data_IF_990910842035
#
_entry.id   IF_990910842035
#
_cell.length_a   1.000
_cell.length_b   1.000
_cell.length_c   1.000
_cell.angle_alpha   90.00
_cell.angle_beta   90.00
_cell.angle_gamma   90.00
#
_symmetry.space_group_name_H-M   'P 1'
#
loop_
_entity.id
_entity.type
_entity.pdbx_description
1 polymer ?
#
# COMPACT_ATOMS: atom_id res chain seq x y z
N UNK A 1 -37.84 80.00 -12.73
CA UNK A 1 -38.27 79.36 -11.49
C UNK A 1 -39.12 78.05 -12.23
N UNK A 2 -38.63 76.71 -11.81
CA UNK A 2 -37.74 76.36 -10.81
C UNK A 2 -37.25 74.94 -11.17
N UNK A 3 -35.93 74.34 -11.30
CA UNK A 3 -35.89 73.60 -12.11
C UNK A 3 -36.03 72.60 -11.00
N UNK A 4 -36.89 70.81 -11.06
CA UNK A 4 -36.80 69.80 -10.47
C UNK A 4 -36.13 68.74 -11.44
N UNK A 5 -34.68 68.62 -11.09
CA UNK A 5 -33.99 67.97 -11.14
C UNK A 5 -34.60 66.06 -11.04
N UNK A 6 -33.92 65.18 -11.69
CA UNK A 6 -34.62 63.87 -11.87
C UNK A 6 -33.91 63.43 -10.33
N UNK A 7 -34.19 63.15 -9.22
CA UNK A 7 -33.36 62.65 -8.27
C UNK A 7 -32.50 60.93 -8.42
N UNK A 8 -31.23 61.16 -8.54
CA UNK A 8 -30.69 60.15 -8.25
C UNK A 8 -30.36 58.55 -7.60
N UNK A 9 -30.58 57.59 -7.92
CA UNK A 9 -31.19 56.30 -7.20
C UNK A 9 -30.11 56.51 -6.44
N UNK A 10 -30.24 56.49 -5.31
CA UNK A 10 -29.44 55.76 -3.41
C UNK A 10 -28.84 54.77 -4.03
N UNK A 11 -27.58 55.00 -4.09
CA UNK A 11 -26.67 53.51 -4.14
C UNK A 11 -26.78 52.89 -2.61
N UNK A 12 -27.72 52.17 -2.54
CA UNK A 12 -27.93 51.30 -1.03
C UNK A 12 -26.50 51.20 -0.70
N UNK A 13 -25.67 51.35 0.05
CA UNK A 13 -24.49 51.00 0.44
C UNK A 13 -24.64 49.43 1.32
N UNK A 14 -24.77 48.50 0.42
CA UNK A 14 -25.18 47.11 1.34
C UNK A 14 -23.52 47.31 2.32
N UNK A 15 -24.01 47.41 2.70
CA UNK A 15 -23.14 46.95 4.71
C UNK A 15 -22.90 45.76 4.30
N UNK A 16 -21.85 45.17 3.41
CA UNK A 16 -21.10 43.67 3.84
C UNK A 16 -20.78 43.48 5.40
N UNK A 17 -21.92 42.95 6.23
CA UNK A 17 -21.60 42.29 6.95
C UNK A 17 -20.67 41.67 7.32
N UNK A 18 -19.69 41.61 7.94
CA UNK A 18 -18.28 40.57 8.31
C UNK A 18 -19.40 39.46 7.98
N UNK A 19 -18.25 38.43 7.04
CA UNK A 19 -18.74 36.91 7.19
C UNK A 19 -18.12 36.67 8.36
N UNK A 20 -18.62 36.61 9.88
CA UNK A 20 -18.29 35.90 10.52
C UNK A 20 -17.44 34.40 10.04
N UNK A 21 -16.21 34.62 10.17
CA UNK A 21 -15.22 33.60 10.18
C UNK A 21 -15.76 32.81 10.83
N UNK A 22 -16.70 31.82 10.92
CA UNK A 22 -17.39 30.50 11.35
C UNK A 22 -15.90 29.77 12.12
N UNK A 23 -15.19 30.45 12.82
CA UNK A 23 -13.92 30.02 13.59
C UNK A 23 -14.33 28.38 14.13
N UNK A 24 -13.93 27.47 13.21
CA UNK A 24 -14.56 26.11 14.13
C UNK A 24 -14.34 25.56 14.95
N UNK A 25 -14.80 26.13 16.12
CA UNK A 25 -14.35 25.62 17.85
C UNK A 25 -14.31 24.46 17.69
N UNK A 26 -12.93 24.09 18.06
CA UNK A 26 -12.72 22.44 17.82
C UNK A 26 -13.23 21.99 19.54
N UNK A 27 -14.43 21.63 19.67
CA UNK A 27 -14.91 21.37 20.63
C UNK A 27 -14.70 19.94 20.70
N UNK A 28 -13.69 19.68 21.97
CA UNK A 28 -13.64 18.52 21.63
C UNK A 28 -14.80 17.59 22.25
N UNK A 29 -15.89 17.08 21.63
CA UNK A 29 -16.84 16.42 21.88
C UNK A 29 -16.74 15.09 22.52
N UNK A 30 -17.31 14.78 23.78
CA UNK A 30 -16.88 13.67 24.52
C UNK A 30 -16.90 12.13 23.43
N UNK A 31 -17.01 12.09 22.53
CA UNK A 31 -17.47 11.40 21.95
C UNK A 31 -16.37 11.51 20.84
N UNK A 32 -15.86 12.58 20.23
CA UNK A 32 -14.41 12.57 19.66
C UNK A 32 -13.47 12.12 20.59
N UNK A 33 -13.32 12.53 21.99
CA UNK A 33 -12.11 12.15 22.92
C UNK A 33 -12.18 10.44 22.68
N UNK A 34 -12.93 9.88 22.88
CA UNK A 34 -13.39 8.56 22.78
C UNK A 34 -13.14 7.70 21.40
N UNK A 35 -13.44 8.38 20.23
CA UNK A 35 -12.51 8.16 19.52
C UNK A 35 -11.21 7.58 19.06
N UNK A 36 -10.85 9.35 19.59
CA UNK A 36 -8.92 9.43 19.72
C UNK A 36 -8.85 8.41 20.60
N UNK A 37 -9.40 7.88 21.90
CA UNK A 37 -8.74 7.42 22.65
C UNK A 37 -8.60 5.56 22.00
N UNK A 38 -9.73 5.10 21.28
CA UNK A 38 -9.76 4.08 20.86
C UNK A 38 -8.70 4.16 19.77
N UNK A 39 -8.50 5.13 19.10
CA UNK A 39 -7.51 5.03 17.43
C UNK A 39 -5.89 4.95 18.25
N UNK A 40 -5.69 5.84 19.47
CA UNK A 40 -4.62 5.47 20.19
C UNK A 40 -4.15 4.51 20.53
N UNK A 41 -5.13 3.53 21.63
CA UNK A 41 -5.12 2.51 22.12
C UNK A 41 -4.21 1.59 20.50
N UNK A 42 -5.53 1.58 19.83
CA UNK A 42 -5.28 0.46 18.67
C UNK A 42 -3.96 0.62 18.18
N UNK A 43 -3.92 1.84 17.71
CA UNK A 43 -2.09 2.27 17.66
C UNK A 43 -0.86 1.85 17.87
N UNK A 44 -0.93 2.16 19.43
CA UNK A 44 -0.21 1.51 20.10
C UNK A 44 -0.14 0.26 19.97
N UNK A 45 -0.80 -0.77 20.02
CA UNK A 45 -1.15 -2.15 19.93
C UNK A 45 -0.68 -2.58 18.56
N UNK A 46 -0.92 -2.37 17.99
CA UNK A 46 -0.15 -2.08 16.17
C UNK A 46 1.21 -2.29 16.44
N UNK A 47 1.77 -1.12 16.74
CA UNK A 47 2.88 -0.48 16.86
C UNK A 47 4.13 -1.41 18.10
N UNK A 48 3.36 -1.74 18.53
CA UNK A 48 4.03 -3.21 19.66
C UNK A 48 4.80 -4.06 18.93
N UNK A 49 4.15 -4.88 18.20
CA UNK A 49 5.24 -5.58 17.15
C UNK A 49 6.56 -5.43 16.58
N UNK A 50 6.32 -4.11 15.97
CA UNK A 50 7.09 -3.48 14.91
C UNK A 50 8.38 -3.01 16.39
N UNK A 51 7.74 -2.23 17.17
CA UNK A 51 8.75 -1.63 18.11
C UNK A 51 9.96 -3.31 18.33
N UNK A 52 8.92 -4.16 19.31
CA UNK A 52 9.23 -5.34 19.33
C UNK A 52 10.52 -5.98 18.25
N UNK A 53 10.30 -6.04 17.16
CA UNK A 53 11.17 -6.22 15.93
C UNK A 53 12.36 -5.34 16.28
N UNK A 54 11.88 -4.05 16.26
CA UNK A 54 13.48 -3.07 16.44
C UNK A 54 14.47 -3.63 17.30
N UNK A 55 13.67 -3.26 18.41
CA UNK A 55 14.63 -4.00 19.70
C UNK A 55 15.30 -5.07 19.48
N UNK A 56 14.61 -6.34 19.08
CA UNK A 56 15.51 -7.50 18.50
C UNK A 56 16.33 -7.10 17.49
N UNK A 57 16.41 -6.26 17.16
CA UNK A 57 17.65 -5.72 16.24
C UNK A 57 18.84 -5.41 16.33
N UNK A 58 18.83 -4.95 17.23
CA UNK A 58 19.72 -4.85 18.14
C UNK A 58 20.19 -5.75 19.42
N UNK A 59 19.28 -6.59 19.69
CA UNK A 59 19.88 -7.85 20.37
C UNK A 59 21.10 -8.88 20.24
N UNK A 60 21.27 -9.54 20.93
CA UNK A 60 22.54 -10.53 20.60
C UNK A 60 21.62 -11.69 20.38
N UNK A 61 21.88 -12.83 19.56
CA UNK A 61 21.48 -14.37 19.19
C UNK A 61 21.12 -14.75 20.22
N UNK A 62 22.01 -14.82 21.84
CA UNK A 62 22.00 -15.23 22.41
C UNK A 62 20.89 -15.26 23.57
N UNK A 63 20.22 -13.52 23.55
CA UNK A 63 19.79 -12.87 24.21
C UNK A 63 17.93 -12.77 23.74
N UNK A 64 17.97 -12.75 22.06
CA UNK A 64 16.57 -13.54 21.25
C UNK A 64 16.32 -15.21 21.62
N UNK A 65 17.11 -15.84 22.00
CA UNK A 65 17.23 -17.16 22.17
C UNK A 65 16.50 -17.46 23.66
N UNK A 66 17.16 -16.69 24.51
CA UNK A 66 16.60 -17.07 26.08
C UNK A 66 15.16 -17.21 26.49
N UNK A 67 14.89 -17.56 27.87
CA UNK A 67 13.79 -17.94 28.06
C UNK A 67 14.33 -18.00 29.98
N UNK A 68 13.13 -16.51 30.38
CA UNK A 68 12.31 -15.89 29.75
C UNK A 68 12.91 -14.55 28.34
N UNK A 69 11.83 -14.17 27.43
CA UNK A 69 12.60 -13.19 26.57
C UNK A 69 12.79 -12.03 27.78
N UNK A 70 13.87 -10.86 26.80
CA UNK A 70 13.68 -10.12 27.41
C UNK A 70 13.05 -8.90 26.20
N UNK A 71 12.52 -8.30 27.26
CA UNK A 71 11.48 -6.64 26.26
C UNK A 71 12.73 -5.50 25.86
N UNK A 72 13.13 -5.09 26.84
CA UNK A 72 14.89 -4.45 26.78
C UNK A 72 15.56 -5.45 26.52
N UNK A 73 16.77 -4.85 25.53
CA UNK A 73 18.01 -5.01 25.09
C UNK A 73 18.89 -4.98 26.39
N UNK A 74 19.72 -5.95 27.02
CA UNK A 74 20.62 -5.96 28.07
C UNK A 74 21.71 -5.60 27.15
N UNK A 75 21.85 -6.16 26.08
CA UNK A 75 23.37 -5.45 25.62
C UNK A 75 23.06 -5.21 23.81
N UNK A 76 22.91 -3.65 23.93
CA UNK A 76 23.08 -3.23 22.59
C UNK A 76 24.09 -3.22 22.04
N UNK A 77 24.09 -4.21 20.70
CA UNK A 77 25.01 -4.89 19.44
C UNK A 77 24.36 -4.20 18.19
N UNK A 78 25.81 -3.60 17.97
CA UNK A 78 24.99 -3.22 15.90
C UNK A 78 25.82 -4.30 15.19
N UNK A 79 26.54 -5.06 15.46
CA UNK A 79 26.98 -6.28 14.77
C UNK A 79 25.85 -6.86 13.99
N UNK A 80 24.77 -7.12 14.00
CA UNK A 80 23.68 -7.58 13.51
C UNK A 80 23.72 -7.10 11.88
N UNK A 81 24.04 -5.74 12.16
CA UNK A 81 24.04 -5.06 10.86
C UNK A 81 24.99 -5.17 10.26
N UNK A 82 26.31 -5.15 10.64
CA UNK A 82 27.66 -5.57 9.93
C UNK A 82 27.84 -6.84 9.50
N UNK A 83 26.99 -7.94 9.85
CA UNK A 83 26.73 -9.21 9.57
C UNK A 83 26.09 -8.96 8.12
N UNK A 84 25.36 -8.17 8.00
CA UNK A 84 24.30 -8.41 7.36
C UNK A 84 24.88 -7.41 5.86
N UNK A 85 25.42 -6.89 5.75
CA UNK A 85 26.13 -6.38 4.57
C UNK A 85 26.89 -7.12 4.35
N UNK A 86 28.11 -6.97 5.12
CA UNK A 86 29.18 -8.47 4.90
C UNK A 86 28.90 -9.75 4.81
N UNK A 87 28.59 -10.37 5.44
CA UNK A 87 28.62 -11.98 5.72
C UNK A 87 27.43 -12.69 5.07
N UNK A 88 26.37 -11.77 5.33
CA UNK A 88 25.08 -13.00 4.62
C UNK A 88 24.72 -11.93 2.99
N UNK A 89 25.47 -10.86 2.93
CA UNK A 89 25.04 -10.61 0.95
C UNK A 89 23.55 -9.87 1.13
N UNK A 90 23.21 -9.34 1.71
CA UNK A 90 22.08 -8.56 1.99
C UNK A 90 21.56 -7.98 0.92
N UNK A 91 23.00 -7.09 0.50
CA UNK A 91 22.51 -6.32 -0.98
C UNK A 91 22.70 -6.60 -1.63
N UNK A 92 22.49 -8.12 -2.35
CA UNK A 92 22.59 -9.15 -3.71
C UNK A 92 21.03 -9.38 -3.70
N UNK A 93 20.36 -9.85 -2.06
CA UNK A 93 19.13 -10.31 -2.53
C UNK A 93 18.25 -8.87 -2.42
N UNK A 94 18.48 -7.94 -1.74
CA UNK A 94 17.94 -7.23 -1.97
C UNK A 94 17.51 -6.36 -3.37
N UNK A 95 18.74 -6.39 -4.14
CA UNK A 95 18.70 -5.81 -5.24
C UNK A 95 17.96 -7.07 -6.20
N UNK A 96 17.53 -8.34 -6.07
CA UNK A 96 17.02 -9.24 -7.14
C UNK A 96 15.78 -9.09 -6.51
N UNK A 97 15.73 -8.94 -5.28
CA UNK A 97 13.80 -8.73 -4.83
C UNK A 97 13.16 -7.65 -5.89
N UNK A 98 14.45 -5.97 -5.99
CA UNK A 98 13.78 -5.46 -6.39
C UNK A 98 13.67 -5.10 -7.83
N UNK A 99 15.06 -6.02 -8.96
CA UNK A 99 14.78 -6.35 -10.23
C UNK A 99 13.43 -6.97 -10.48
N UNK A 100 13.07 -8.07 -9.99
CA UNK A 100 12.06 -8.69 -9.80
C UNK A 100 10.40 -7.95 -9.59
N UNK A 101 10.65 -7.15 -8.31
CA UNK A 101 9.06 -6.32 -8.53
C UNK A 101 9.32 -5.56 -9.49
N UNK A 102 10.35 -4.75 -9.73
CA UNK A 102 10.00 -3.73 -10.62
C UNK A 102 9.51 -4.50 -11.90
N UNK A 103 10.08 -5.65 -12.62
CA UNK A 103 9.71 -6.07 -14.09
C UNK A 103 8.49 -6.67 -13.57
N UNK A 104 8.23 -6.80 -12.40
CA UNK A 104 6.65 -8.04 -12.38
C UNK A 104 5.46 -6.54 -12.26
N UNK A 105 6.04 -5.91 -11.80
CA UNK A 105 5.07 -4.47 -11.47
C UNK A 105 4.94 -3.50 -12.95
N UNK A 106 5.84 -3.30 -13.39
CA UNK A 106 5.74 -2.69 -14.53
C UNK A 106 5.01 -3.62 -16.26
N UNK A 107 4.83 -5.01 -16.26
CA UNK A 107 4.29 -6.06 -16.61
C UNK A 107 2.98 -5.91 -16.01
N UNK A 108 2.58 -5.95 -15.16
CA UNK A 108 0.99 -6.01 -14.59
C UNK A 108 0.61 -4.37 -15.09
N UNK A 109 1.38 -3.37 -14.51
CA UNK A 109 0.64 -2.08 -15.33
C UNK A 109 0.63 -1.96 -17.14
N UNK A 110 1.27 -2.62 -17.99
CA UNK A 110 0.90 -2.80 -18.97
C UNK A 110 -0.04 -3.64 -19.50
N UNK A 111 0.10 -4.86 -18.92
CA UNK A 111 -1.15 -5.91 -19.10
C UNK A 111 -2.32 -5.85 -19.04
N UNK A 112 -2.58 -5.35 -17.56
CA UNK A 112 -3.51 -5.10 -17.01
C UNK A 112 -4.33 -4.36 -17.44
N UNK A 113 -3.71 -3.23 -17.54
CA UNK A 113 -4.32 -1.81 -17.92
C UNK A 113 -4.98 -2.45 -19.29
N UNK A 114 -4.20 -2.73 -20.15
CA UNK A 114 -4.64 -3.15 -21.63
C UNK A 114 -5.83 -4.13 -21.23
N UNK A 115 -5.69 -5.15 -20.46
CA UNK A 115 -6.85 -6.15 -20.42
C UNK A 115 -8.15 -4.82 -19.83
N UNK A 116 -7.92 -4.61 -18.58
CA UNK A 116 -8.75 -3.81 -18.18
C UNK A 116 -9.58 -2.56 -18.93
N UNK A 117 -8.73 -1.83 -19.85
CA UNK A 117 -9.58 -0.85 -20.48
C UNK A 117 -10.34 -1.71 -21.45
N UNK A 118 -9.89 -2.69 -22.11
CA UNK A 118 -10.74 -3.37 -23.11
C UNK A 118 -11.95 -3.88 -22.60
N UNK A 119 -11.56 -4.49 -20.95
CA UNK A 119 -13.16 -5.34 -20.53
C UNK A 119 -14.18 -3.84 -20.05
N UNK A 120 -13.82 -2.71 -19.88
CA UNK A 120 -14.24 -1.61 -19.24
C UNK A 120 -14.82 -0.80 -20.45
N UNK A 121 -14.20 -0.68 -21.49
CA UNK A 121 -14.48 0.70 -22.25
C UNK A 121 -14.27 0.02 -23.29
N UNK A 122 -14.27 -0.97 -24.20
CA UNK A 122 -14.98 -1.76 -25.28
C UNK A 122 -15.71 -2.40 -25.52
N UNK A 123 -16.24 -2.40 -26.67
CA UNK A 123 -17.44 -3.64 -26.96
C UNK A 123 -17.08 -4.42 -27.71
N UNK A 124 -16.89 -5.75 -27.54
CA UNK A 124 -16.52 -6.25 -28.67
C UNK A 124 -17.19 -7.90 -28.48
N UNK A 125 -17.35 -8.89 -29.41
CA UNK A 125 -18.20 -10.07 -29.17
C UNK A 125 -17.36 -11.15 -28.06
N UNK A 126 -18.17 -11.53 -27.51
CA UNK A 126 -17.23 -12.61 -26.27
C UNK A 126 -16.69 -11.94 -24.64
N UNK A 127 -16.73 -10.42 -24.84
CA UNK A 127 -16.71 -9.63 -23.63
C UNK A 127 -17.27 -10.13 -21.94
N UNK A 128 -18.15 -10.75 -22.40
CA UNK A 128 -19.22 -11.37 -20.79
C UNK A 128 -18.52 -12.75 -20.43
N UNK A 129 -17.80 -13.37 -21.48
CA UNK A 129 -17.28 -14.69 -21.15
C UNK A 129 -15.84 -14.65 -21.06
N UNK A 130 -15.12 -13.17 -21.06
CA UNK A 130 -13.61 -13.26 -20.87
C UNK A 130 -14.05 -12.28 -19.31
N UNK A 131 -14.80 -11.51 -19.01
CA UNK A 131 -15.11 -10.87 -18.06
C UNK A 131 -15.11 -11.88 -16.73
N UNK A 132 -16.03 -13.57 -17.10
CA UNK A 132 -16.27 -14.63 -15.98
C UNK A 132 -15.14 -15.28 -16.34
N UNK A 133 -14.30 -15.09 -16.59
CA UNK A 133 -12.81 -16.00 -16.61
C UNK A 133 -12.12 -15.31 -15.83
N UNK A 134 -12.12 -14.13 -16.32
CA UNK A 134 -11.07 -13.14 -15.12
C UNK A 134 -11.83 -13.91 -13.73
N UNK A 135 -12.99 -13.68 -13.28
CA UNK A 135 -13.45 -13.77 -12.02
C UNK A 135 -13.72 -15.54 -11.37
N UNK A 136 -13.72 -16.23 -12.54
CA UNK A 136 -13.30 -17.07 -12.01
C UNK A 136 -12.13 -17.47 -11.67
N UNK A 137 -10.93 -17.20 -12.14
CA UNK A 137 -9.69 -17.13 -12.01
C UNK A 137 -8.96 -16.44 -10.86
N UNK A 138 -9.94 -15.80 -10.09
CA UNK A 138 -9.49 -15.07 -8.88
C UNK A 138 -10.14 -15.95 -7.13
N UNK A 139 -10.91 -16.56 -7.85
CA UNK A 139 -11.66 -17.83 -6.99
C UNK A 139 -10.82 -18.93 -6.77
N UNK A 140 -9.58 -18.89 -7.84
CA UNK A 140 -8.84 -20.02 -7.38
C UNK A 140 -7.88 -20.04 -6.16
N UNK A 141 -7.23 -20.21 -5.09
CA UNK A 141 -6.41 -20.29 -4.52
C UNK A 141 -5.01 -20.28 -4.99
N UNK A 142 -4.12 -19.13 -4.55
CA UNK A 142 -2.38 -19.19 -5.21
C UNK A 142 -1.58 -20.02 -4.85
N UNK A 143 -1.85 -21.06 -3.64
CA UNK A 143 -1.22 -22.21 -3.23
C UNK A 143 -1.53 -23.23 -4.39
N UNK A 144 -2.26 -23.79 -4.75
CA UNK A 144 -3.30 -24.74 -5.44
C UNK A 144 -2.42 -24.67 -7.07
N UNK A 145 -2.14 -23.36 -7.67
CA UNK A 145 -1.35 -22.76 -8.40
C UNK A 145 0.10 -23.32 -8.78
N UNK A 146 0.53 -23.13 -6.96
CA UNK A 146 1.91 -23.13 -7.10
C UNK A 146 2.45 -24.60 -7.79
N UNK A 147 1.98 -25.37 -7.59
CA UNK A 147 3.10 -27.10 -8.00
C UNK A 147 2.86 -26.90 -9.72
N UNK A 148 1.72 -26.89 -10.14
CA UNK A 148 1.70 -26.36 -11.61
C UNK A 148 2.67 -25.33 -12.49
N UNK A 149 2.35 -24.53 -11.38
CA UNK A 149 3.71 -23.16 -12.29
C UNK A 149 5.08 -23.44 -11.80
N UNK A 150 5.29 -24.30 -10.86
CA UNK A 150 6.60 -24.52 -11.01
C UNK A 150 7.10 -25.64 -11.19
N UNK A 151 6.08 -26.44 -12.46
CA UNK A 151 6.50 -27.65 -13.41
C UNK A 151 6.80 -26.91 -14.17
N UNK A 152 5.54 -25.76 -15.02
CA UNK A 152 5.81 -25.07 -16.14
C UNK A 152 7.19 -24.79 -16.71
N UNK A 153 7.58 -23.74 -15.14
CA UNK A 153 9.14 -22.73 -15.25
C UNK A 153 10.48 -23.77 -15.73
N UNK A 154 10.21 -25.23 -15.12
CA UNK A 154 11.05 -25.99 -15.15
C UNK A 154 11.38 -26.75 -16.62
N UNK A 155 9.83 -27.27 -16.89
CA UNK A 155 9.71 -28.27 -18.42
C UNK A 155 10.31 -26.81 -18.89
N UNK A 156 10.25 -25.48 -19.03
CA UNK A 156 10.90 -24.35 -20.09
C UNK A 156 12.11 -24.15 -19.54
N UNK A 157 13.07 -24.88 -18.68
CA UNK A 157 14.59 -25.14 -18.25
C UNK A 157 14.66 -23.09 -17.69
N UNK A 158 13.47 -22.73 -17.14
CA UNK A 158 14.00 -21.23 -16.60
C UNK A 158 13.92 -21.41 -14.88
N UNK A 159 14.25 -22.44 -14.39
CA UNK A 159 14.95 -22.91 -12.63
C UNK A 159 16.42 -22.11 -12.77
N UNK A 160 16.04 -21.50 -11.62
CA UNK A 160 17.40 -20.49 -11.02
C UNK A 160 17.41 -19.52 -11.60
N UNK A 161 16.63 -18.36 -12.43
CA UNK A 161 16.66 -17.35 -13.06
C UNK A 161 15.71 -16.36 -12.48
N UNK A 162 15.86 -14.89 -12.99
CA UNK A 162 14.85 -14.01 -12.65
C UNK A 162 13.48 -14.20 -13.41
N UNK A 163 13.51 -14.96 -14.60
CA UNK A 163 12.24 -15.09 -15.35
C UNK A 163 11.24 -16.22 -14.98
N UNK A 164 12.02 -16.75 -14.16
CA UNK A 164 11.32 -18.10 -13.31
C UNK A 164 10.26 -16.76 -12.05
N UNK A 165 10.64 -16.10 -11.50
CA UNK A 165 9.96 -15.29 -11.22
C UNK A 165 9.47 -14.23 -11.58
N UNK A 166 9.46 -13.84 -12.30
CA UNK A 166 8.91 -12.51 -13.11
C UNK A 166 7.62 -13.35 -14.42
N UNK A 167 7.89 -13.85 -15.06
CA UNK A 167 6.52 -14.67 -15.66
C UNK A 167 5.66 -14.88 -15.39
N UNK A 168 5.68 -16.14 -14.48
CA UNK A 168 4.30 -16.32 -13.98
C UNK A 168 3.41 -14.93 -13.50
N UNK A 169 4.44 -14.42 -12.96
CA UNK A 169 3.48 -13.11 -12.09
C UNK A 169 2.91 -11.88 -13.07
N UNK A 170 4.16 -11.28 -14.40
CA UNK A 170 3.47 -10.54 -14.86
C UNK A 170 2.11 -9.97 -15.41
N UNK A 171 1.15 -11.16 -15.21
CA UNK A 171 -0.31 -10.40 -14.99
C UNK A 171 -1.09 -11.48 -14.47
N UNK A 172 -1.39 -11.07 -13.33
CA UNK A 172 -2.89 -10.89 -12.00
C UNK A 172 -3.72 -11.14 -12.47
N UNK A 173 -4.98 -11.72 -12.18
CA UNK A 173 -6.45 -11.60 -12.46
C UNK A 173 -6.64 -10.22 -11.41
N UNK A 174 -6.51 -10.11 -10.54
CA UNK A 174 -6.54 -8.92 -9.70
C UNK A 174 -6.23 -7.58 -10.59
N UNK A 175 -4.72 -7.58 -10.97
CA UNK A 175 -4.35 -5.86 -11.22
C UNK A 175 -5.65 -5.72 -12.64
N UNK A 176 -6.47 -6.46 -13.34
CA UNK A 176 -7.29 -6.40 -14.74
C UNK A 176 -8.17 -5.52 -13.97
N UNK A 177 -8.62 -5.60 -12.54
CA UNK A 177 -9.56 -4.44 -11.95
C UNK A 177 -8.86 -3.47 -11.05
#
# INVERSE_FOLDING_TARGET
>A
MTLTSPAAPAVVAETVEPQRRRRSENRVTPGRALTYGVLVVGLIVWILPFAWMLLGSVKTQREILQRPPTWWPQEFTWENFGAWFGQLNFGQFFGNSIVVALFTVAGNLVFCSMVGYALAKMDFPGKKALFVVVMVTLMVPGVVTFVPLFVMVSSLGLVDSYAALILPFVTTPLGVF
#
